data_IF_582227706850
#
_entry.id   IF_582227706850
#
_cell.length_a   1.000
_cell.length_b   1.000
_cell.length_c   1.000
_cell.angle_alpha   90.00
_cell.angle_beta   90.00
_cell.angle_gamma   90.00
#
_symmetry.space_group_name_H-M   'P 1'
#
loop_
_entity.id
_entity.type
_entity.pdbx_description
1 polymer ?
#
# COMPACT_ATOMS: atom_id res chain seq x y z
N UNK A 1 -27.69 5.68 -20.44
CA UNK A 1 -26.54 5.97 -20.58
C UNK A 1 -25.04 5.41 -19.78
N UNK A 2 -24.24 5.02 -20.56
CA UNK A 2 -23.31 3.98 -20.40
C UNK A 2 -21.86 5.29 -20.18
N UNK A 3 -21.90 5.54 -19.13
CA UNK A 3 -20.99 6.21 -18.51
C UNK A 3 -19.56 5.67 -19.03
N UNK A 4 -18.98 6.21 -19.88
CA UNK A 4 -17.42 5.98 -20.27
C UNK A 4 -16.57 6.25 -19.00
N UNK A 5 -16.38 5.11 -18.85
CA UNK A 5 -15.18 4.83 -17.04
C UNK A 5 -13.90 5.35 -17.54
N UNK A 6 -13.50 6.38 -17.93
CA UNK A 6 -12.45 7.17 -18.27
C UNK A 6 -11.23 6.75 -17.43
N UNK A 7 -10.09 6.31 -17.77
CA UNK A 7 -9.34 5.70 -16.54
C UNK A 7 -8.93 6.68 -15.79
N UNK A 8 -9.14 6.02 -14.53
CA UNK A 8 -8.46 6.66 -13.30
C UNK A 8 -7.67 7.99 -13.30
N UNK A 9 -7.33 9.07 -12.83
CA UNK A 9 -5.94 10.02 -13.51
C UNK A 9 -5.04 9.45 -12.14
N UNK A 10 -3.87 8.89 -13.08
CA UNK A 10 -2.45 8.69 -12.59
C UNK A 10 -2.01 9.79 -12.03
N UNK A 11 -1.81 9.63 -10.67
CA UNK A 11 -0.32 10.88 -10.29
C UNK A 11 1.30 10.70 -11.19
N UNK A 12 1.64 9.22 -11.30
CA UNK A 12 2.57 8.82 -12.16
C UNK A 12 2.76 8.62 -13.13
N UNK A 13 3.91 9.24 -14.38
CA UNK A 13 4.48 9.23 -15.55
C UNK A 13 4.23 8.05 -16.11
N UNK A 14 3.89 7.44 -17.30
CA UNK A 14 4.00 6.31 -18.01
C UNK A 14 4.80 5.83 -18.21
N UNK A 15 6.01 6.73 -18.83
CA UNK A 15 6.85 6.39 -19.38
C UNK A 15 7.77 5.58 -18.08
N UNK A 16 7.62 6.19 -16.90
CA UNK A 16 8.47 5.84 -15.33
C UNK A 16 7.95 4.74 -15.26
N UNK A 17 6.43 4.42 -14.97
CA UNK A 17 5.90 2.97 -14.70
C UNK A 17 6.28 2.54 -15.43
N UNK A 18 6.23 2.16 -16.79
CA UNK A 18 6.95 1.37 -18.12
C UNK A 18 8.51 1.01 -17.77
N UNK A 19 9.24 1.73 -17.49
CA UNK A 19 10.51 1.43 -16.69
C UNK A 19 10.57 0.60 -15.72
N UNK A 20 10.03 0.98 -14.33
CA UNK A 20 9.69 0.49 -13.40
C UNK A 20 9.27 -1.04 -13.82
N UNK A 21 8.31 -0.91 -14.72
CA UNK A 21 7.86 -2.58 -14.82
C UNK A 21 8.97 -3.83 -15.65
N UNK A 22 9.61 -2.97 -16.75
CA UNK A 22 10.88 -3.39 -17.17
C UNK A 22 11.97 -3.67 -16.37
N UNK A 23 12.34 -3.07 -15.30
CA UNK A 23 13.03 -3.32 -13.87
C UNK A 23 12.95 -4.46 -13.70
N UNK A 24 11.57 -4.69 -12.77
CA UNK A 24 11.15 -5.45 -12.37
C UNK A 24 10.85 -7.09 -13.15
N UNK A 25 10.49 -6.90 -14.01
CA UNK A 25 10.74 -8.03 -15.25
C UNK A 25 11.98 -8.68 -15.05
N UNK A 26 12.90 -7.37 -15.53
CA UNK A 26 14.57 -8.04 -15.48
C UNK A 26 14.87 -8.45 -14.04
N UNK A 27 15.02 -8.23 -13.01
CA UNK A 27 15.35 -8.50 -12.09
C UNK A 27 14.21 -10.21 -11.78
N UNK A 28 13.47 -9.87 -11.55
CA UNK A 28 12.51 -11.59 -11.64
C UNK A 28 13.23 -12.42 -12.65
N UNK A 29 13.69 -12.37 -13.71
CA UNK A 29 14.33 -13.50 -14.87
C UNK A 29 15.56 -13.33 -13.97
N UNK A 30 16.40 -12.63 -14.21
CA UNK A 30 18.08 -12.38 -14.28
C UNK A 30 18.78 -13.04 -12.44
N UNK A 31 17.97 -12.53 -11.70
CA UNK A 31 18.25 -12.21 -10.26
C UNK A 31 17.37 -13.45 -9.42
N UNK A 32 16.01 -13.41 -9.19
CA UNK A 32 14.80 -13.94 -8.38
C UNK A 32 15.64 -15.74 -9.12
N UNK A 33 15.16 -15.41 -10.42
CA UNK A 33 14.58 -16.99 -11.00
C UNK A 33 15.77 -17.94 -10.44
N UNK A 34 17.22 -17.30 -10.86
CA UNK A 34 18.22 -18.17 -10.71
C UNK A 34 18.27 -18.68 -8.94
N UNK A 35 18.79 -17.66 -8.29
CA UNK A 35 17.89 -17.51 -6.47
C UNK A 35 17.46 -19.27 -6.31
N UNK A 36 16.20 -18.86 -6.42
CA UNK A 36 14.79 -19.50 -6.05
C UNK A 36 15.06 -21.14 -6.56
N UNK A 37 15.76 -21.18 -7.59
CA UNK A 37 16.18 -22.23 -8.28
C UNK A 37 17.08 -23.09 -7.07
N UNK A 38 18.22 -22.76 -6.41
CA UNK A 38 19.05 -22.97 -5.64
C UNK A 38 18.50 -22.74 -4.21
N UNK A 39 18.08 -21.86 -3.87
CA UNK A 39 17.01 -21.82 -2.26
C UNK A 39 15.98 -21.39 -2.78
N UNK A 40 14.93 -22.33 -2.53
CA UNK A 40 13.62 -22.08 -2.66
C UNK A 40 13.25 -21.25 -1.41
N UNK A 41 11.45 -20.31 -1.53
CA UNK A 41 11.11 -19.97 -0.49
C UNK A 41 10.46 -21.04 0.35
N UNK A 42 10.35 -20.60 1.48
CA UNK A 42 9.96 -21.10 2.37
C UNK A 42 7.93 -22.07 1.80
N UNK A 43 7.52 -20.64 1.72
CA UNK A 43 6.21 -20.76 0.97
C UNK A 43 5.81 -20.39 -0.45
N UNK A 44 4.80 -21.23 -1.34
CA UNK A 44 4.75 -20.33 -2.69
C UNK A 44 4.23 -19.37 -2.08
N UNK A 45 3.07 -19.09 -1.31
CA UNK A 45 2.21 -17.65 -1.23
C UNK A 45 2.41 -17.63 0.11
N UNK A 46 3.11 -16.33 0.11
CA UNK A 46 3.12 -15.54 1.36
C UNK A 46 1.47 -14.99 1.91
N UNK A 47 1.14 -15.21 2.93
CA UNK A 47 -0.42 -14.43 3.44
C UNK A 47 -0.07 -13.52 5.05
N UNK A 48 -1.04 -12.83 5.13
CA UNK A 48 -1.11 -12.08 6.36
C UNK A 48 -2.33 -12.77 7.15
N UNK A 49 -2.23 -12.40 8.53
CA UNK A 49 -3.17 -12.81 9.29
C UNK A 49 -4.74 -12.98 9.17
N UNK A 50 -5.03 -11.49 8.18
CA UNK A 50 -6.59 -11.92 7.25
C UNK A 50 -6.35 -12.50 5.99
N UNK A 51 -5.40 -13.58 5.88
CA UNK A 51 -5.66 -14.05 4.18
C UNK A 51 -5.39 -13.27 3.66
N UNK A 52 -4.80 -12.25 3.33
CA UNK A 52 -4.53 -11.44 1.78
C UNK A 52 -3.15 -11.61 1.28
N UNK A 53 -2.87 -12.28 0.59
CA UNK A 53 -1.88 -12.33 -0.68
C UNK A 53 -0.69 -11.09 -0.18
N UNK A 54 0.38 -11.48 -0.07
CA UNK A 54 1.47 -10.58 -0.02
C UNK A 54 2.10 -10.90 -1.00
N UNK A 55 2.47 -9.56 -1.91
CA UNK A 55 3.61 -9.89 -3.08
C UNK A 55 4.60 -9.97 -2.80
N UNK A 56 6.04 -10.37 -3.09
CA UNK A 56 7.43 -10.37 -3.20
C UNK A 56 7.92 -9.12 -2.80
N UNK A 57 7.53 -7.99 -3.50
CA UNK A 57 7.89 -6.54 -3.47
C UNK A 57 7.19 -6.09 -4.24
N UNK A 58 6.89 -4.92 -3.75
CA UNK A 58 5.59 -3.52 -4.34
C UNK A 58 5.95 -2.08 -4.83
N UNK A 59 5.69 -2.47 -5.90
CA UNK A 59 6.64 -1.13 -6.50
C UNK A 59 5.49 0.09 -6.96
N UNK A 60 6.04 1.02 -7.79
CA UNK A 60 4.93 2.35 -7.85
C UNK A 60 3.85 1.60 -8.89
N UNK A 61 3.82 0.53 -9.77
CA UNK A 61 3.18 -0.17 -10.71
C UNK A 61 1.88 -0.39 -9.38
N UNK A 62 1.72 -1.05 -8.35
CA UNK A 62 1.26 -1.26 -7.85
C UNK A 62 -0.03 -0.12 -7.26
N UNK A 63 0.37 0.28 -7.20
CA UNK A 63 -0.25 1.74 -6.11
C UNK A 63 -1.29 3.03 -7.82
N UNK A 64 -0.61 2.75 -9.08
CA UNK A 64 -0.34 3.16 -10.32
C UNK A 64 -1.87 3.75 -10.33
N UNK A 65 -2.60 2.97 -10.28
CA UNK A 65 -4.38 3.19 -10.20
C UNK A 65 -4.46 4.20 -9.97
N UNK A 66 -4.35 4.61 -8.29
CA UNK A 66 -4.74 5.31 -7.11
C UNK A 66 -4.75 6.67 -7.59
N UNK A 67 -5.85 7.78 -7.61
CA UNK A 67 -5.90 9.23 -7.81
C UNK A 67 -5.16 9.73 -6.29
N UNK A 68 -4.00 10.00 -6.15
CA UNK A 68 -3.16 10.32 -4.79
C UNK A 68 -4.11 11.32 -4.14
N UNK A 69 -4.48 12.61 -4.89
CA UNK A 69 -5.52 13.82 -4.36
C UNK A 69 -6.54 13.72 -4.21
N UNK A 70 -7.29 13.16 -4.39
CA UNK A 70 -8.32 12.17 -4.34
C UNK A 70 -8.96 11.05 -3.46
N UNK A 71 -8.22 9.80 -3.52
CA UNK A 71 -8.20 8.57 -2.77
C UNK A 71 -7.19 8.90 -1.37
N UNK A 72 -6.17 9.53 -1.21
CA UNK A 72 -5.42 9.57 0.14
C UNK A 72 -5.03 10.68 0.93
N UNK A 73 -5.44 12.11 -0.21
CA UNK A 73 -5.85 13.46 0.47
C UNK A 73 -4.56 13.62 1.08
N UNK A 74 -4.94 15.16 1.95
CA UNK A 74 -4.51 15.57 3.36
C UNK A 74 -4.69 15.18 4.53
N UNK A 75 -3.84 15.15 5.39
CA UNK A 75 -4.20 14.93 6.80
C UNK A 75 -5.48 16.07 7.37
N UNK A 76 -6.79 15.97 7.58
CA UNK A 76 -7.59 17.08 8.21
C UNK A 76 -8.45 17.35 7.30
N UNK A 77 -8.55 16.93 5.92
CA UNK A 77 -9.59 16.72 5.29
C UNK A 77 -10.02 15.17 4.08
N UNK A 78 -11.03 15.39 4.04
CA UNK A 78 -11.70 13.94 3.16
C UNK A 78 -10.77 13.94 2.02
N UNK A 79 -10.57 12.20 1.84
CA UNK A 79 -11.24 11.22 2.90
C UNK A 79 -10.53 10.77 4.52
N UNK A 80 -9.77 11.20 4.75
CA UNK A 80 -9.14 11.47 5.85
C UNK A 80 -7.85 10.18 6.00
N UNK A 81 -7.65 9.28 4.78
CA UNK A 81 -6.75 8.87 4.83
C UNK A 81 -5.42 8.40 5.69
N UNK A 82 -5.05 9.85 5.69
CA UNK A 82 -3.67 10.54 6.20
C UNK A 82 -4.00 10.66 8.00
N UNK A 83 -5.40 10.77 8.69
CA UNK A 83 -5.54 11.00 9.52
C UNK A 83 -7.26 12.05 9.37
N UNK A 84 -7.76 12.36 10.43
CA UNK A 84 -8.51 12.99 10.54
C UNK A 84 -8.67 14.24 11.34
N UNK A 85 -7.22 14.60 11.77
CA UNK A 85 -6.24 15.90 12.16
C UNK A 85 -5.44 16.44 11.62
N UNK A 86 -5.46 17.68 10.64
CA UNK A 86 -3.99 18.36 10.15
C UNK A 86 -2.79 18.14 10.89
N UNK A 87 -2.60 17.93 12.15
CA UNK A 87 -1.85 18.02 12.96
C UNK A 87 -1.19 16.66 13.37
N UNK A 88 -2.26 16.11 13.30
CA UNK A 88 -2.48 14.79 14.02
C UNK A 88 -1.44 14.41 15.78
N UNK A 89 -0.45 13.55 15.57
CA UNK A 89 0.34 13.28 17.04
C UNK A 89 1.48 14.85 17.08
N UNK A 90 1.48 15.39 16.34
CA UNK A 90 2.55 16.50 16.50
C UNK A 90 1.58 17.65 17.20
N UNK A 91 0.50 17.88 17.04
CA UNK A 91 -0.17 18.64 18.39
C UNK A 91 -0.59 17.92 19.10
N UNK A 92 -1.47 17.06 19.57
CA UNK A 92 -1.79 16.16 20.34
C UNK A 92 -1.41 14.48 20.50
N UNK A 93 -0.67 13.91 21.57
CA UNK A 93 -0.72 12.85 21.55
C UNK A 93 -2.16 11.45 21.42
N UNK A 94 -1.77 10.60 21.12
CA UNK A 94 -3.03 9.67 21.40
C UNK A 94 -3.26 9.70 23.06
N UNK A 95 -4.57 9.42 23.05
CA UNK A 95 -4.86 9.26 24.78
C UNK A 95 -4.65 8.05 25.30
N UNK A 96 -3.56 7.67 26.02
CA UNK A 96 -3.17 6.45 27.00
C UNK A 96 -4.13 6.60 27.61
N UNK A 97 -5.19 5.59 27.14
CA UNK A 97 -6.49 4.70 27.62
C UNK A 97 -5.73 3.49 28.42
N UNK A 98 -5.80 3.82 29.98
CA UNK A 98 -5.33 2.40 30.32
C UNK A 98 -7.22 1.98 31.09
N UNK A 99 -7.50 0.58 31.05
CA UNK A 99 -8.60 0.17 31.47
C UNK A 99 -8.27 -0.16 32.73
N UNK A 100 -8.92 -0.04 33.96
CA UNK A 100 -8.98 -0.62 34.92
C UNK A 100 -10.21 -0.43 35.73
N UNK A 101 -10.38 -2.14 35.97
CA UNK A 101 -11.85 -2.34 37.08
C UNK A 101 -11.55 -3.24 38.26
N UNK A 102 -11.82 -2.80 39.10
CA UNK A 102 -12.20 -4.17 40.22
C UNK A 102 -13.07 -4.35 41.24
N UNK A 103 -14.08 -5.22 41.53
CA UNK A 103 -14.94 -5.80 42.27
C UNK A 103 -16.65 -5.87 42.02
N UNK A 104 -17.55 -5.08 42.20
CA UNK A 104 -19.07 -5.54 42.58
C UNK A 104 -19.63 -3.65 41.72
N UNK A 105 -20.39 -3.70 41.26
CA UNK A 105 -20.47 -2.38 40.34
C UNK A 105 -20.78 -0.95 41.34
#
# INVERSE_FOLDING_TARGET
MKQERRAPPTTFDRKQLAKVKQERVRWETKTLKPWTRVSPEQKEEFRNLSNIPVKRVYTPEDVSHLNQSEEIGLPGEYPYVRGVYPTMYRGRPWTMRMFSGFGTP
#
